data_IF_506756807633
#
_entry.id   IF_506756807633
#
_cell.length_a   1.000
_cell.length_b   1.000
_cell.length_c   1.000
_cell.angle_alpha   90.00
_cell.angle_beta   90.00
_cell.angle_gamma   90.00
#
_symmetry.space_group_name_H-M   'P 1'
#
loop_
_entity.id
_entity.type
_entity.pdbx_description
1 polymer ?
#
# COMPACT_ATOMS: atom_id res chain seq x y z
N UNK A 1 47.08 -4.22 7.75
CA UNK A 1 46.66 -4.43 8.68
C UNK A 1 47.68 -2.65 9.57
N UNK A 2 48.78 -2.10 9.54
CA UNK A 2 49.74 -1.29 9.97
C UNK A 2 49.17 0.02 9.57
N UNK A 3 48.66 -0.28 8.25
CA UNK A 3 48.49 1.59 7.75
C UNK A 3 47.44 1.91 8.05
N UNK A 4 46.22 0.87 8.37
CA UNK A 4 44.56 1.36 8.97
C UNK A 4 44.68 2.10 10.66
N UNK A 5 45.70 1.41 11.19
CA UNK A 5 45.85 2.00 12.33
C UNK A 5 46.52 2.73 12.36
N UNK A 6 47.49 3.36 11.72
CA UNK A 6 47.97 4.71 11.88
C UNK A 6 47.41 5.77 11.68
N UNK A 7 46.41 5.19 10.40
CA UNK A 7 45.16 6.43 9.67
C UNK A 7 44.04 7.11 11.17
N UNK A 8 43.96 6.04 11.57
CA UNK A 8 42.61 5.99 13.10
C UNK A 8 43.94 6.60 14.50
N UNK A 9 45.11 6.53 14.27
CA UNK A 9 45.54 7.25 15.72
C UNK A 9 45.89 8.58 14.87
N UNK A 10 46.34 8.91 13.98
CA UNK A 10 46.40 10.29 13.50
C UNK A 10 45.29 10.96 13.42
N UNK A 11 43.93 10.65 13.36
CA UNK A 11 42.46 11.08 13.41
C UNK A 11 42.33 11.39 14.77
N UNK A 12 42.81 10.40 15.81
CA UNK A 12 42.13 10.93 16.95
C UNK A 12 43.26 12.43 17.72
N UNK A 13 44.41 12.10 17.54
CA UNK A 13 45.19 12.89 17.76
C UNK A 13 45.35 13.95 16.98
N UNK A 14 44.77 14.51 15.83
CA UNK A 14 44.35 15.57 15.49
C UNK A 14 43.07 16.32 16.25
N UNK A 15 42.00 15.68 16.36
CA UNK A 15 40.42 15.49 17.10
C UNK A 15 40.40 16.33 18.01
N UNK A 16 41.75 15.15 18.98
CA UNK A 16 42.14 15.96 20.59
C UNK A 16 42.74 16.93 20.42
N UNK A 17 43.78 17.73 20.05
CA UNK A 17 44.39 18.98 19.62
C UNK A 17 43.55 19.98 19.11
N UNK A 18 42.68 19.82 18.21
CA UNK A 18 41.46 21.30 18.54
C UNK A 18 40.41 20.97 19.47
N UNK A 19 40.38 19.71 19.77
CA UNK A 19 39.45 20.30 21.20
C UNK A 19 40.19 20.94 22.65
N UNK A 20 41.44 20.90 22.45
CA UNK A 20 42.09 21.23 23.57
C UNK A 20 42.61 22.49 23.26
N UNK A 21 42.69 22.75 22.28
CA UNK A 21 43.16 24.69 21.71
C UNK A 21 41.79 25.31 22.04
N UNK A 22 40.62 24.76 21.53
CA UNK A 22 39.03 25.69 21.77
C UNK A 22 38.68 25.93 23.23
N UNK A 23 39.60 25.17 24.15
CA UNK A 23 39.03 24.82 25.56
C UNK A 23 40.31 26.09 25.81
N UNK A 24 40.80 26.07 25.53
CA UNK A 24 42.78 27.16 25.92
C UNK A 24 41.81 28.64 25.72
N UNK A 25 41.50 28.59 24.23
CA UNK A 25 40.61 30.11 24.12
C UNK A 25 39.63 30.45 24.73
N UNK A 26 38.86 29.52 25.11
CA UNK A 26 37.63 29.97 26.21
C UNK A 26 38.27 30.20 27.19
N UNK A 27 39.19 29.73 27.89
CA UNK A 27 39.92 29.96 29.71
C UNK A 27 40.65 30.95 29.13
N UNK A 28 41.39 31.32 28.23
CA UNK A 28 41.32 33.28 28.52
C UNK A 28 40.72 33.77 27.53
N UNK A 29 39.66 33.53 27.65
CA UNK A 29 38.59 34.92 27.02
C UNK A 29 38.71 35.55 26.16
N UNK A 30 39.33 35.00 25.45
CA UNK A 30 39.66 34.90 23.51
C UNK A 30 38.12 34.78 22.78
N UNK A 31 37.51 34.06 23.07
CA UNK A 31 36.05 33.51 23.05
C UNK A 31 35.01 33.43 24.17
N UNK A 32 34.03 33.81 23.76
CA UNK A 32 33.02 33.42 24.14
C UNK A 32 32.07 32.54 24.06
N UNK A 33 32.03 31.52 25.09
CA UNK A 33 30.92 30.15 24.23
C UNK A 33 29.36 30.84 24.58
N UNK A 34 28.99 31.67 24.98
CA UNK A 34 27.87 32.22 25.06
C UNK A 34 27.24 32.44 23.80
N UNK A 35 28.63 33.16 22.96
CA UNK A 35 27.91 33.81 21.41
C UNK A 35 27.95 33.13 20.15
N UNK A 36 28.20 31.66 20.90
CA UNK A 36 28.06 30.76 19.23
C UNK A 36 26.78 30.18 19.44
N UNK A 37 26.16 30.09 20.74
CA UNK A 37 24.86 29.71 20.82
C UNK A 37 23.69 30.90 20.64
N UNK A 38 23.57 32.23 20.12
CA UNK A 38 22.96 33.18 19.89
C UNK A 38 22.12 33.07 18.76
N UNK A 39 21.03 32.30 18.29
CA UNK A 39 20.15 32.31 17.55
C UNK A 39 19.62 33.47 17.08
N UNK A 40 20.25 33.96 16.14
CA UNK A 40 19.34 35.42 15.06
C UNK A 40 17.86 34.88 15.04
N UNK A 41 17.36 35.92 15.95
CA UNK A 41 15.52 36.07 15.91
C UNK A 41 15.16 36.90 14.81
N UNK A 42 15.43 36.60 13.63
CA UNK A 42 14.55 36.93 12.46
C UNK A 42 13.56 37.60 12.43
N UNK A 43 13.20 39.11 12.95
CA UNK A 43 11.85 39.37 12.75
C UNK A 43 11.14 38.49 12.40
N UNK A 44 10.16 38.28 12.23
CA UNK A 44 8.95 37.60 11.37
C UNK A 44 7.71 38.35 11.24
N UNK A 45 8.35 38.65 10.02
CA UNK A 45 7.00 39.19 8.98
C UNK A 45 5.67 38.56 9.49
N UNK A 46 4.10 38.87 9.60
CA UNK A 46 3.50 38.24 9.23
C UNK A 46 3.27 37.45 8.32
N UNK A 47 3.45 36.24 7.74
CA UNK A 47 3.09 35.56 6.81
C UNK A 47 1.80 34.74 6.88
N UNK A 48 1.33 35.32 5.86
CA UNK A 48 -0.53 35.08 5.54
C UNK A 48 -0.52 33.31 5.61
N UNK A 49 -1.49 33.01 6.64
CA UNK A 49 -1.48 31.56 6.81
C UNK A 49 -1.46 30.65 5.67
N UNK A 50 -0.59 29.60 5.17
CA UNK A 50 -0.60 28.25 4.72
C UNK A 50 -2.55 27.92 4.15
N UNK A 51 -2.54 28.38 3.03
CA UNK A 51 -3.57 27.12 2.79
C UNK A 51 -3.56 26.20 3.08
N UNK A 52 -4.65 25.71 3.84
CA UNK A 52 -5.01 24.55 4.73
C UNK A 52 -5.32 23.37 3.39
N UNK A 53 -4.33 22.44 3.21
CA UNK A 53 -3.92 21.45 2.28
C UNK A 53 -5.07 20.57 2.47
N UNK A 54 -6.02 20.49 1.73
CA UNK A 54 -7.23 19.52 2.05
C UNK A 54 -6.34 18.08 2.59
N UNK A 55 -6.64 17.65 3.81
CA UNK A 55 -6.36 16.65 4.19
C UNK A 55 -7.45 15.58 3.72
N UNK A 56 -7.27 14.41 3.03
CA UNK A 56 -7.67 13.24 2.95
C UNK A 56 -9.02 13.36 4.42
N UNK A 57 -10.34 13.24 3.79
CA UNK A 57 -11.34 13.17 4.80
C UNK A 57 -10.91 11.66 4.93
N UNK A 58 -10.38 10.79 6.61
CA UNK A 58 -10.61 9.90 6.69
C UNK A 58 -11.88 9.56 6.42
N UNK A 59 -12.54 8.75 5.17
CA UNK A 59 -13.32 7.73 5.20
C UNK A 59 -13.88 6.81 6.34
N UNK A 60 -13.94 7.12 7.15
CA UNK A 60 -14.60 6.53 8.46
C UNK A 60 -16.36 7.09 8.70
N UNK A 61 -17.03 6.34 7.88
CA UNK A 61 -18.23 6.07 7.91
C UNK A 61 -18.93 5.76 9.51
N UNK A 62 -19.29 6.91 9.63
CA UNK A 62 -19.56 6.90 11.41
C UNK A 62 -20.45 5.37 11.45
N UNK A 63 -20.89 4.61 10.49
CA UNK A 63 -21.93 3.64 10.31
C UNK A 63 -21.90 2.66 9.57
N UNK A 64 -20.26 2.33 9.72
CA UNK A 64 -19.60 1.15 8.81
C UNK A 64 -20.22 -0.32 9.05
N UNK A 65 -20.08 -1.26 8.65
CA UNK A 65 -20.10 -2.67 9.06
C UNK A 65 -18.96 -3.51 8.25
N UNK A 66 -17.98 -4.20 8.43
CA UNK A 66 -17.19 -5.19 7.51
C UNK A 66 -17.57 -6.55 8.13
N UNK A 67 -18.07 -7.03 6.95
CA UNK A 67 -18.04 -8.79 7.07
C UNK A 67 -17.40 -9.37 6.71
N UNK A 68 -17.47 -10.48 7.54
CA UNK A 68 -16.33 -11.52 7.37
C UNK A 68 -17.14 -12.09 6.03
N UNK A 69 -15.96 -13.35 5.50
CA UNK A 69 -16.38 -14.13 4.10
C UNK A 69 -17.34 -15.19 4.81
N UNK A 70 -18.16 -15.77 5.76
CA UNK A 70 -19.00 -16.80 6.06
C UNK A 70 -20.16 -15.74 5.96
N UNK A 71 -20.11 -14.34 6.15
CA UNK A 71 -21.11 -13.88 6.28
C UNK A 71 -21.93 -13.10 5.21
N UNK A 72 -21.17 -13.32 3.77
CA UNK A 72 -21.30 -12.52 2.30
C UNK A 72 -22.48 -12.97 2.07
N UNK A 73 -23.41 -13.83 2.41
CA UNK A 73 -24.36 -14.51 2.24
C UNK A 73 -25.90 -13.97 2.98
N UNK A 74 -25.50 -13.47 3.91
CA UNK A 74 -26.61 -12.60 4.87
C UNK A 74 -25.92 -11.07 4.68
N UNK A 75 -25.12 -10.57 3.78
CA UNK A 75 -24.93 -9.42 3.68
C UNK A 75 -26.38 -8.23 3.86
N UNK A 76 -27.48 -8.57 2.91
CA UNK A 76 -28.49 -7.66 3.32
C UNK A 76 -29.04 -7.27 4.16
N UNK A 77 -29.07 -8.52 5.53
CA UNK A 77 -29.76 -8.40 6.37
C UNK A 77 -28.54 -8.00 7.56
N UNK A 78 -27.52 -8.38 7.66
CA UNK A 78 -26.88 -7.59 8.51
C UNK A 78 -26.69 -6.03 8.26
N UNK A 79 -26.56 -5.96 7.08
CA UNK A 79 -26.46 -4.23 6.44
C UNK A 79 -27.37 -3.07 7.16
N UNK A 80 -28.74 -3.98 7.77
CA UNK A 80 -29.28 -2.91 8.51
C UNK A 80 -29.03 -1.59 9.16
N UNK A 81 -29.68 -0.93 8.93
CA UNK A 81 -29.18 -0.02 10.01
C UNK A 81 -27.82 0.67 9.64
N UNK A 82 -26.64 0.23 8.60
CA UNK A 82 -25.71 0.81 8.57
C UNK A 82 -25.54 1.93 7.06
N UNK A 83 -24.79 2.45 6.91
CA UNK A 83 -24.11 3.47 5.65
C UNK A 83 -23.56 2.44 4.67
N UNK A 84 -22.52 2.24 5.31
CA UNK A 84 -21.56 1.29 4.44
C UNK A 84 -21.46 -0.30 4.92
N UNK A 85 -21.51 -0.91 3.89
CA UNK A 85 -20.89 -2.36 4.37
C UNK A 85 -19.69 -2.49 3.10
N UNK A 86 -18.57 -3.30 4.00
CA UNK A 86 -17.78 -3.66 3.55
C UNK A 86 -17.43 -4.93 3.33
N UNK A 87 -17.58 -5.71 2.32
CA UNK A 87 -17.53 -7.12 1.84
C UNK A 87 -15.80 -7.66 1.07
N UNK A 88 -15.51 -8.46 2.09
CA UNK A 88 -14.41 -9.44 1.40
C UNK A 88 -14.60 -10.29 -0.24
N UNK A 89 -14.32 -9.76 -1.18
CA UNK A 89 -14.64 -9.93 -2.28
C UNK A 89 -13.99 -11.11 -2.75
N UNK A 90 -12.62 -10.75 -2.10
CA UNK A 90 -11.39 -11.43 -2.43
C UNK A 90 -10.35 -11.82 -1.23
N UNK A 91 -10.22 -12.99 -0.69
CA UNK A 91 -9.22 -13.48 0.40
C UNK A 91 -7.89 -13.30 0.45
N UNK A 92 -6.98 -13.06 1.04
CA UNK A 92 -5.22 -13.08 1.13
C UNK A 92 -4.85 -14.22 0.39
N UNK A 93 -5.48 -15.40 -0.24
CA UNK A 93 -4.75 -16.17 -0.83
C UNK A 93 -5.37 -16.18 -2.06
N UNK A 94 -6.15 -15.48 -2.64
CA UNK A 94 -6.46 -14.88 -3.69
C UNK A 94 -7.84 -16.22 -4.26
N UNK A 95 -8.56 -16.03 -3.10
CA UNK A 95 -9.84 -16.72 -3.26
C UNK A 95 -10.92 -15.58 -2.95
N UNK A 96 -11.56 -16.19 -4.61
CA UNK A 96 -12.72 -15.02 -4.94
C UNK A 96 -14.04 -15.38 -4.42
N UNK A 97 -14.75 -14.79 -3.83
CA UNK A 97 -15.89 -14.76 -3.29
C UNK A 97 -17.40 -14.55 -4.08
N UNK A 98 -17.05 -14.20 -5.45
CA UNK A 98 -18.10 -14.30 -6.30
C UNK A 98 -17.88 -15.36 -7.60
N UNK A 99 -18.45 -15.48 -8.45
CA UNK A 99 -18.44 -16.16 -9.43
C UNK A 99 -17.76 -15.38 -10.88
N UNK A 100 -16.68 -15.54 -10.71
CA UNK A 100 -15.73 -14.41 -11.87
C UNK A 100 -15.66 -15.63 -13.09
N UNK A 101 -16.10 -15.13 -14.44
CA UNK A 101 -15.77 -15.09 -15.81
C UNK A 101 -14.16 -15.02 -16.27
N UNK A 102 -13.48 -14.96 -15.72
CA UNK A 102 -12.10 -14.72 -15.84
C UNK A 102 -11.25 -15.90 -16.45
N UNK A 103 -10.87 -15.90 -17.28
CA UNK A 103 -10.18 -17.19 -17.57
C UNK A 103 -8.90 -17.96 -16.29
N UNK A 104 -8.15 -16.76 -15.72
CA UNK A 104 -7.12 -16.82 -14.87
C UNK A 104 -7.74 -17.34 -13.59
N UNK A 105 -9.54 -16.59 -13.39
CA UNK A 105 -9.87 -17.14 -12.14
C UNK A 105 -10.47 -18.63 -12.23
N UNK A 106 -10.88 -19.27 -13.44
CA UNK A 106 -11.38 -19.97 -13.64
C UNK A 106 -10.34 -21.06 -13.71
N UNK A 107 -9.27 -21.30 -14.33
CA UNK A 107 -8.38 -22.31 -14.45
C UNK A 107 -7.43 -22.40 -13.18
N UNK A 108 -6.91 -21.46 -12.43
CA UNK A 108 -6.94 -21.74 -11.16
C UNK A 108 -7.66 -22.25 -9.72
N UNK A 109 -8.96 -21.82 -10.46
CA UNK A 109 -9.90 -22.74 -8.99
C UNK A 109 -9.78 -21.13 -8.01
N UNK A 110 -9.54 -19.77 -8.41
CA UNK A 110 -9.92 -18.80 -7.81
C UNK A 110 -11.61 -18.22 -7.36
N UNK A 111 -12.24 -18.95 -8.67
CA UNK A 111 -13.53 -18.40 -8.82
C UNK A 111 -14.13 -20.21 -8.51
N UNK A 112 -15.23 -20.29 -7.88
CA UNK A 112 -16.00 -21.05 -7.13
C UNK A 112 -17.31 -20.16 -6.30
N UNK A 113 -18.43 -21.21 -6.71
CA UNK A 113 -19.65 -20.87 -6.01
C UNK A 113 -20.89 -20.59 -6.82
N UNK A 114 -21.48 -20.46 -5.51
CA UNK A 114 -23.38 -20.33 -6.04
C UNK A 114 -23.48 -19.55 -6.89
N UNK A 115 -23.96 -19.52 -8.54
CA UNK A 115 -24.20 -18.51 -9.28
C UNK A 115 -25.34 -17.38 -8.62
N UNK A 116 -26.24 -17.94 -7.79
CA UNK A 116 -27.25 -17.01 -7.23
C UNK A 116 -26.33 -16.09 -5.75
N UNK A 117 -25.31 -16.39 -5.92
CA UNK A 117 -24.31 -15.34 -5.41
C UNK A 117 -24.13 -13.99 -5.65
N UNK A 118 -23.91 -14.04 -6.99
CA UNK A 118 -23.76 -12.76 -7.74
C UNK A 118 -24.80 -11.58 -8.04
N UNK A 119 -26.17 -12.61 -8.26
CA UNK A 119 -27.72 -11.83 -8.02
C UNK A 119 -28.06 -11.47 -6.97
N UNK A 120 -27.54 -12.04 -5.39
CA UNK A 120 -27.67 -11.44 -4.28
C UNK A 120 -26.50 -9.84 -3.94
N UNK A 121 -25.59 -10.29 -4.56
CA UNK A 121 -24.72 -8.84 -4.48
C UNK A 121 -25.45 -7.49 -5.77
N UNK A 122 -25.64 -8.25 -6.53
CA UNK A 122 -26.38 -6.95 -7.63
C UNK A 122 -27.37 -6.46 -6.75
N UNK A 123 -28.30 -7.00 -5.69
CA UNK A 123 -29.65 -7.02 -5.08
C UNK A 123 -28.89 -5.92 -4.09
N UNK A 124 -28.31 -6.14 -3.29
CA UNK A 124 -27.56 -5.53 -2.51
C UNK A 124 -27.17 -4.27 -2.66
N UNK A 125 -26.27 -3.85 -4.00
CA UNK A 125 -25.50 -2.95 -4.51
C UNK A 125 -27.14 -1.91 -5.14
N UNK A 126 -27.80 -2.53 -5.36
CA UNK A 126 -28.56 -1.60 -6.18
C UNK A 126 -29.94 -1.14 -5.08
N UNK A 127 -28.98 -1.02 -3.55
CA UNK A 127 -29.86 -0.11 -2.59
C UNK A 127 -29.03 1.57 -2.77
N UNK A 128 -29.55 2.04 -3.44
CA UNK A 128 -29.23 3.53 -3.18
C UNK A 128 -28.56 4.39 -2.32
N UNK A 129 -29.44 3.84 -0.80
CA UNK A 129 -28.85 4.46 0.34
C UNK A 129 -27.98 3.98 0.74
N UNK A 130 -27.06 2.51 0.54
CA UNK A 130 -25.92 1.89 1.27
C UNK A 130 -24.93 2.12 0.40
N UNK A 131 -23.88 2.58 1.15
CA UNK A 131 -22.15 2.57 0.40
C UNK A 131 -21.38 1.19 0.25
N UNK A 132 -21.72 0.64 -0.66
CA UNK A 132 -21.33 -0.83 -0.40
C UNK A 132 -19.45 -0.85 -1.54
N UNK A 133 -18.89 -1.53 -0.48
CA UNK A 133 -17.59 -1.54 -0.28
C UNK A 133 -16.71 -3.14 -1.25
N UNK A 134 -16.36 -3.20 -1.64
CA UNK A 134 -15.50 -4.62 -2.12
C UNK A 134 -13.98 -4.93 -1.80
N UNK A 135 -13.81 -5.45 -0.80
CA UNK A 135 -12.40 -5.59 -0.39
C UNK A 135 -11.37 -6.34 -0.90
N UNK A 136 -9.94 -6.79 -1.70
CA UNK A 136 -9.74 -7.14 -2.35
C UNK A 136 -8.36 -7.49 -2.23
N UNK A 137 -7.85 -8.64 -2.24
CA UNK A 137 -5.94 -8.20 -2.12
C UNK A 137 -5.63 -8.08 -3.05
N UNK A 138 -4.68 -7.21 -3.30
CA UNK A 138 -4.23 -7.26 -4.94
C UNK A 138 -3.38 -7.92 -5.59
N UNK A 139 -2.11 -8.10 -4.52
CA UNK A 139 -1.11 -8.72 -4.87
C UNK A 139 -0.32 -9.75 -4.09
N UNK A 140 -1.05 -10.44 -3.42
CA UNK A 140 -0.79 -11.42 -2.30
C UNK A 140 -2.14 -12.29 -2.96
N UNK A 141 -1.56 -13.31 -3.70
CA UNK A 141 -2.26 -14.32 -4.52
C UNK A 141 -1.31 -16.05 -4.31
N UNK A 142 -1.70 -17.03 -3.19
CA UNK A 142 -1.06 -18.03 -3.72
C UNK A 142 -2.06 -18.45 -4.60
N UNK A 143 -3.40 -18.79 -4.75
CA UNK A 143 -4.21 -19.72 -5.38
C UNK A 143 -3.59 -19.56 -7.43
N UNK A 144 -3.67 -17.93 -7.86
CA UNK A 144 -2.73 -17.83 -9.16
C UNK A 144 -1.99 -18.16 -8.80
N UNK A 145 -0.99 -18.35 -8.44
CA UNK A 145 0.72 -18.65 -8.17
C UNK A 145 0.63 -19.93 -7.93
N UNK A 146 0.41 -21.02 -7.45
CA UNK A 146 -0.04 -22.47 -7.18
C UNK A 146 -0.10 -22.74 -9.00
N UNK A 147 -1.29 -22.43 -9.78
CA UNK A 147 -1.45 -22.84 -10.98
C UNK A 147 -0.43 -22.08 -12.01
N UNK A 148 -0.03 -20.94 -12.03
CA UNK A 148 0.73 -20.53 -12.88
C UNK A 148 1.88 -19.61 -11.97
N UNK A 149 3.31 -20.29 -11.35
CA UNK A 149 4.36 -19.52 -10.72
C UNK A 149 5.10 -18.60 -11.95
N UNK A 150 4.94 -18.25 -13.01
CA UNK A 150 5.18 -17.37 -13.62
C UNK A 150 4.52 -16.00 -13.02
N UNK A 151 3.48 -15.72 -13.08
CA UNK A 151 2.58 -14.56 -12.58
C UNK A 151 3.12 -13.71 -11.19
N UNK A 152 4.07 -14.84 -10.37
CA UNK A 152 4.88 -14.11 -9.00
C UNK A 152 5.68 -13.46 -9.30
N UNK A 153 6.38 -12.66 -8.08
CA UNK A 153 7.55 -12.17 -7.88
C UNK A 153 8.45 -13.29 -7.59
N UNK A 154 9.68 -13.04 -8.21
CA UNK A 154 10.85 -13.81 -8.35
C UNK A 154 11.93 -13.69 -6.62
N UNK A 155 12.37 -15.05 -6.44
CA UNK A 155 13.55 -14.74 -5.89
C UNK A 155 14.87 -14.65 -6.73
N UNK A 156 15.83 -14.45 -5.75
CA UNK A 156 17.24 -14.38 -6.59
C UNK A 156 17.31 -15.62 -7.62
N UNK A 157 17.03 -16.89 -7.09
CA UNK A 157 17.50 -18.19 -7.61
C UNK A 157 16.14 -18.66 -9.02
N UNK A 158 15.28 -17.14 -8.90
CA UNK A 158 14.57 -17.87 -10.26
C UNK A 158 13.02 -18.53 -9.74
N UNK A 159 12.69 -19.02 -8.23
CA UNK A 159 11.45 -19.61 -7.73
C UNK A 159 10.70 -18.39 -7.77
N UNK A 160 9.08 -18.60 -7.31
CA UNK A 160 8.56 -17.82 -6.56
C UNK A 160 8.49 -17.67 -5.07
N UNK A 161 8.85 -16.21 -5.34
CA UNK A 161 8.97 -15.68 -3.52
C UNK A 161 7.49 -15.96 -2.86
N UNK A 162 8.10 -15.89 -1.47
CA UNK A 162 6.72 -16.04 -0.36
C UNK A 162 7.18 -15.95 0.88
N UNK A 163 6.01 -14.84 1.00
CA UNK A 163 6.01 -14.24 2.74
C UNK A 163 6.42 -14.86 3.97
N UNK A 164 6.42 -14.47 5.05
CA UNK A 164 6.21 -15.16 6.33
C UNK A 164 5.22 -16.20 6.37
N UNK A 165 4.08 -15.92 6.12
CA UNK A 165 3.10 -16.50 6.08
C UNK A 165 2.48 -17.66 5.01
N UNK A 166 3.31 -18.02 3.83
CA UNK A 166 4.02 -18.25 3.08
C UNK A 166 3.39 -18.23 2.17
N UNK A 167 2.35 -17.19 1.71
CA UNK A 167 1.86 -16.70 0.75
C UNK A 167 2.64 -16.17 -0.72
N UNK A 168 2.21 -16.43 -1.91
CA UNK A 168 2.97 -15.85 -3.19
C UNK A 168 2.80 -14.66 -3.63
N UNK A 169 3.43 -13.81 -3.97
CA UNK A 169 3.13 -12.44 -4.03
C UNK A 169 3.13 -12.61 -5.73
N UNK A 170 2.03 -11.69 -6.28
CA UNK A 170 1.95 -11.68 -8.12
C UNK A 170 3.27 -10.56 -8.46
N UNK A 171 3.28 -10.47 -9.62
CA UNK A 171 4.41 -9.59 -9.93
C UNK A 171 3.79 -8.16 -10.71
N UNK A 172 3.04 -7.08 -9.99
CA UNK A 172 2.62 -6.20 -11.01
C UNK A 172 3.19 -5.46 -12.07
N UNK A 173 4.57 -5.63 -12.41
CA UNK A 173 5.11 -5.57 -13.99
C UNK A 173 4.80 -6.81 -14.92
N UNK A 174 4.01 -7.72 -14.64
CA UNK A 174 3.54 -8.82 -15.54
C UNK A 174 2.19 -8.53 -16.15
N UNK A 175 2.05 -8.44 -17.32
CA UNK A 175 0.94 -8.02 -18.46
C UNK A 175 0.06 -8.59 -17.76
N UNK A 176 -0.08 -10.14 -17.60
CA UNK A 176 -0.92 -10.90 -17.32
C UNK A 176 -1.81 -10.26 -15.74
N UNK A 177 -0.96 -10.30 -14.75
CA UNK A 177 -1.49 -10.01 -13.68
C UNK A 177 -2.21 -8.31 -13.68
N UNK A 178 -1.60 -7.54 -14.62
CA UNK A 178 -2.55 -6.75 -14.49
C UNK A 178 -3.90 -7.00 -15.29
N UNK A 179 -4.04 -7.41 -16.39
CA UNK A 179 -5.01 -7.92 -17.13
C UNK A 179 -6.32 -8.52 -16.31
N UNK A 180 -5.55 -9.14 -15.32
CA UNK A 180 -5.93 -9.87 -14.50
C UNK A 180 -7.29 -9.15 -13.31
N UNK A 181 -6.09 -8.32 -12.59
CA UNK A 181 -6.99 -7.17 -11.72
C UNK A 181 -7.64 -6.38 -12.02
N UNK A 182 -7.43 -6.03 -13.63
CA UNK A 182 -8.36 -4.89 -14.13
C UNK A 182 -9.77 -5.68 -14.55
N UNK A 183 -10.17 -7.12 -14.76
CA UNK A 183 -10.47 -8.15 -15.29
C UNK A 183 -11.51 -7.97 -13.93
N UNK A 184 -11.17 -8.23 -12.81
CA UNK A 184 -11.42 -8.48 -11.22
C UNK A 184 -12.16 -6.98 -10.69
N UNK A 185 -11.82 -6.34 -10.77
CA UNK A 185 -12.50 -4.35 -10.60
C UNK A 185 -13.37 -4.33 -11.93
N UNK A 186 -13.52 -4.74 -12.91
CA UNK A 186 -14.02 -4.27 -14.00
C UNK A 186 -15.75 -5.56 -13.37
N UNK A 187 -15.46 -6.53 -12.84
CA UNK A 187 -16.20 -7.28 -12.73
C UNK A 187 -17.04 -6.95 -11.24
N UNK A 188 -16.55 -6.49 -10.51
CA UNK A 188 -16.64 -6.09 -9.21
C UNK A 188 -17.95 -4.90 -9.35
N UNK A 189 -17.39 -3.73 -10.08
CA UNK A 189 -17.57 -2.92 -10.54
C UNK A 189 -19.56 -3.12 -11.38
N UNK A 190 -19.38 -3.96 -12.36
CA UNK A 190 -20.05 -4.61 -13.06
C UNK A 190 -21.50 -5.24 -11.73
N UNK A 191 -20.64 -5.80 -10.96
CA UNK A 191 -21.99 -6.07 -9.99
C UNK A 191 -22.24 -4.83 -8.82
N UNK A 192 -22.12 -4.06 -9.24
CA UNK A 192 -22.74 -2.15 -9.10
C UNK A 192 -21.99 -2.09 -7.51
N UNK A 193 -20.87 -2.52 -6.85
CA UNK A 193 -20.00 -1.75 -5.41
C UNK A 193 -19.68 -0.43 -6.14
N UNK A 194 -19.91 0.36 -4.86
CA UNK A 194 -19.90 1.75 -5.01
C UNK A 194 -18.14 1.79 -5.04
N UNK A 195 -17.24 1.13 -3.96
CA UNK A 195 -15.82 1.56 -4.11
C UNK A 195 -15.16 -0.01 -4.02
N UNK A 196 -14.13 -0.27 -4.43
CA UNK A 196 -13.30 -1.04 -4.44
C UNK A 196 -12.23 -0.77 -3.48
N UNK A 197 -11.75 -1.36 -2.50
CA UNK A 197 -10.49 -1.02 -1.47
C UNK A 197 -9.39 -2.37 -1.89
N UNK A 198 -8.46 -1.98 -2.19
CA UNK A 198 -7.10 -2.33 -2.57
C UNK A 198 -6.66 -2.91 -1.38
N UNK A 199 -6.55 -3.75 -0.78
CA UNK A 199 -5.17 -4.51 0.22
C UNK A 199 -4.00 -5.02 -0.26
N UNK A 200 -2.99 -4.89 0.19
CA UNK A 200 -1.00 -5.72 -0.51
C UNK A 200 -1.74 -5.19 -1.89
N UNK A 201 -1.70 -3.47 -2.05
CA UNK A 201 -1.68 -2.99 -3.28
C UNK A 201 0.20 -2.54 -3.09
N UNK A 202 1.13 -3.43 -2.94
CA UNK A 202 2.23 -2.93 -2.39
C UNK A 202 3.41 -3.82 -2.61
N UNK A 203 4.76 -3.97 -2.58
CA UNK A 203 5.65 -4.69 -2.53
C UNK A 203 5.79 -5.56 -1.08
N UNK A 204 6.50 -6.27 -0.77
CA UNK A 204 6.10 -7.15 0.27
C UNK A 204 7.49 -6.45 0.96
N UNK A 205 7.27 -6.27 2.29
CA UNK A 205 7.80 -5.69 3.48
C UNK A 205 8.50 -6.46 4.77
N UNK A 206 8.09 -8.13 4.92
CA UNK A 206 8.47 -8.55 5.99
C UNK A 206 8.65 -9.59 4.85
N UNK A 207 9.53 -11.13 5.34
CA UNK A 207 9.57 -12.26 5.21
C UNK A 207 11.01 -12.02 4.58
N UNK A 208 11.55 -13.32 4.31
CA UNK A 208 12.79 -13.77 3.55
C UNK A 208 13.14 -12.57 2.58
N UNK A 209 12.60 -11.32 2.14
CA UNK A 209 12.89 -10.10 1.57
C UNK A 209 14.08 -9.56 0.92
N UNK A 210 15.23 -10.19 1.22
CA UNK A 210 16.74 -10.10 0.85
C UNK A 210 16.94 -11.20 0.17
N UNK A 211 16.10 -12.30 -0.15
CA UNK A 211 16.07 -13.43 -1.15
C UNK A 211 15.31 -12.54 -2.60
N UNK A 212 14.44 -11.65 -1.86
CA UNK A 212 13.77 -11.27 -3.43
C UNK A 212 14.86 -10.37 -4.26
N UNK A 213 14.17 -10.84 -5.69
CA UNK A 213 15.06 -10.37 -7.03
C UNK A 213 14.56 -9.02 -6.92
N UNK A 214 15.88 -7.96 -7.01
CA UNK A 214 15.86 -6.99 -7.03
C UNK A 214 14.68 -6.34 -8.08
N UNK A 215 13.82 -5.73 -7.25
CA UNK A 215 12.59 -4.67 -8.27
C UNK A 215 13.51 -3.63 -8.56
N UNK A 216 12.73 -2.96 -10.13
CA UNK A 216 12.97 -1.43 -10.49
C UNK A 216 12.33 -0.48 -9.69
N UNK A 217 11.81 0.13 -11.01
CA UNK A 217 11.06 1.27 -10.16
C UNK A 217 9.64 0.55 -9.51
N UNK A 218 9.74 0.59 -8.07
CA UNK A 218 7.93 -0.25 -7.48
C UNK A 218 7.44 0.89 -7.42
N UNK A 219 7.15 2.11 -7.12
CA UNK A 219 6.78 3.46 -7.17
C UNK A 219 5.61 3.47 -8.66
N UNK A 220 6.49 3.25 -9.83
CA UNK A 220 6.11 3.57 -10.80
C UNK A 220 5.10 2.68 -11.52
N UNK A 221 5.78 1.23 -10.98
CA UNK A 221 5.01 0.11 -11.31
C UNK A 221 3.37 -0.26 -10.47
N UNK A 222 3.83 0.16 -9.54
CA UNK A 222 2.04 0.47 -8.64
C UNK A 222 1.44 1.96 -9.02
N UNK A 223 1.75 2.80 -9.18
CA UNK A 223 1.42 4.09 -10.07
C UNK A 223 0.57 3.13 -11.32
N UNK A 224 0.94 3.26 -12.38
CA UNK A 224 0.86 2.62 -12.95
C UNK A 224 -0.02 1.59 -13.55
N UNK A 225 -0.25 0.57 -12.40
CA UNK A 225 -1.30 -0.44 -11.82
C UNK A 225 -2.80 0.42 -11.87
N UNK A 226 -2.08 0.90 -10.82
CA UNK A 226 -3.72 2.04 -9.86
C UNK A 226 -4.18 3.20 -10.79
N UNK A 227 -3.45 3.51 -11.85
CA UNK A 227 -4.16 4.49 -12.55
C UNK A 227 -5.18 3.02 -13.81
N UNK A 228 -4.30 2.57 -14.04
CA UNK A 228 -5.24 1.34 -15.25
C UNK A 228 -6.47 0.35 -14.56
N UNK A 229 -6.32 0.57 -12.94
CA UNK A 229 -7.60 -0.14 -12.64
C UNK A 229 -8.95 1.23 -12.31
N UNK A 230 -8.52 2.21 -12.11
CA UNK A 230 -9.50 3.52 -11.83
C UNK A 230 -9.52 3.74 -13.63
N UNK A 231 -9.13 3.37 -14.37
CA UNK A 231 -9.19 3.83 -15.78
C UNK A 231 -10.48 2.67 -16.58
N UNK A 232 -10.10 1.70 -16.08
CA UNK A 232 -10.84 0.14 -16.09
C UNK A 232 -12.29 0.49 -15.53
N UNK A 233 -12.75 1.02 -14.26
CA UNK A 233 -14.33 1.31 -13.63
C UNK A 233 -14.51 2.66 -13.72
N UNK A 234 -14.19 3.78 -14.46
CA UNK A 234 -14.14 4.96 -15.19
C UNK A 234 -16.02 4.73 -15.45
N UNK A 235 -16.44 4.08 -16.28
CA UNK A 235 -17.75 3.61 -16.37
C UNK A 235 -19.02 3.54 -15.97
N UNK A 236 -19.08 3.03 -14.21
CA UNK A 236 -19.96 2.85 -13.61
C UNK A 236 -19.02 3.69 -12.42
N UNK A 237 -18.69 4.50 -12.23
CA UNK A 237 -18.51 5.62 -11.11
C UNK A 237 -17.73 5.08 -9.98
N UNK A 238 -17.06 3.75 -10.17
CA UNK A 238 -16.78 2.71 -8.82
C UNK A 238 -15.33 3.56 -8.53
N UNK A 239 -15.07 3.88 -7.39
CA UNK A 239 -13.98 4.43 -6.55
C UNK A 239 -12.87 3.07 -6.26
N UNK A 240 -11.37 3.69 -6.53
CA UNK A 240 -10.47 2.78 -6.49
C UNK A 240 -9.45 3.23 -4.78
N UNK A 241 -9.78 2.43 -4.17
CA UNK A 241 -8.95 3.26 -2.50
C UNK A 241 -7.72 2.06 -2.73
N UNK A 242 -6.78 2.46 -1.57
CA UNK A 242 -6.17 2.30 -1.36
C UNK A 242 -5.83 1.60 0.67
N UNK A 243 -5.48 0.50 1.19
CA UNK A 243 -4.90 0.55 2.19
C UNK A 243 -3.73 0.52 2.29
N UNK A 244 -3.20 1.76 3.20
CA UNK A 244 -2.08 2.22 3.22
C UNK A 244 -1.09 1.83 4.04
N UNK A 245 0.14 1.56 3.55
CA UNK A 245 1.17 0.72 4.08
C UNK A 245 1.89 1.21 5.50
N UNK A 246 2.37 0.81 6.65
CA UNK A 246 2.92 1.39 7.80
C UNK A 246 4.36 2.51 7.10
N UNK A 247 4.92 2.00 5.88
CA UNK A 247 6.19 3.00 5.52
C UNK A 247 5.83 3.70 4.25
N UNK A 248 4.50 4.07 4.47
CA UNK A 248 3.84 5.10 2.94
C UNK A 248 4.36 6.12 2.62
N UNK A 249 4.84 6.58 4.10
CA UNK A 249 4.96 8.39 4.31
C UNK A 249 6.79 8.00 4.09
N UNK A 250 7.61 7.18 3.78
CA UNK A 250 8.78 7.34 3.75
C UNK A 250 9.45 7.48 2.11
N UNK A 251 10.08 8.62 1.99
CA UNK A 251 10.79 8.38 0.54
C UNK A 251 11.32 7.19 -0.38
N UNK A 252 11.43 6.25 0.46
CA UNK A 252 12.34 5.09 -0.22
C UNK A 252 11.43 4.00 0.12
N UNK A 253 10.02 4.22 0.84
CA UNK A 253 9.17 2.91 1.13
C UNK A 253 9.94 1.65 0.55
N UNK A 254 9.82 0.60 0.97
CA UNK A 254 9.99 -0.56 0.59
C UNK A 254 8.80 -1.50 0.06
N UNK A 255 8.02 -0.62 0.60
CA UNK A 255 6.60 -1.60 -0.20
C UNK A 255 6.31 -0.49 -1.42
N UNK A 256 6.99 0.08 -2.23
CA UNK A 256 6.75 0.93 -3.31
C UNK A 256 5.72 1.88 -2.86
N UNK A 257 4.65 1.87 -1.71
CA UNK A 257 3.93 2.88 -1.64
C UNK A 257 4.71 3.97 -1.21
N UNK A 258 4.23 5.11 -1.87
CA UNK A 258 4.74 6.66 -1.00
C UNK A 258 3.43 7.68 -0.68
N UNK A 259 3.66 9.17 -0.45
CA UNK A 259 2.89 9.77 -0.55
C UNK A 259 2.44 10.33 -1.35
N UNK A 260 3.16 10.13 -2.52
CA UNK A 260 2.82 10.72 -4.42
C UNK A 260 2.03 9.68 -4.65
N UNK A 261 2.35 8.35 -4.40
CA UNK A 261 1.07 7.16 -5.38
C UNK A 261 0.14 6.99 -4.32
N UNK A 262 -0.22 7.65 -2.96
CA UNK A 262 -1.66 7.60 -2.38
C UNK A 262 -2.01 8.69 -2.71
N UNK A 263 -1.57 9.80 -2.62
CA UNK A 263 -2.27 11.12 -3.52
C UNK A 263 -2.93 10.74 -5.13
N UNK A 264 -2.85 9.57 -5.25
CA UNK A 264 -3.58 9.19 -7.41
C UNK A 264 -4.81 8.64 -6.51
N UNK A 265 -4.87 7.62 -5.74
CA UNK A 265 -5.82 7.21 -5.38
C UNK A 265 -7.26 7.59 -4.79
N UNK A 266 -8.44 7.46 -4.98
CA UNK A 266 -9.52 7.75 -4.89
C UNK A 266 -9.46 8.67 -3.47
N UNK A 267 -9.61 7.45 -2.79
CA UNK A 267 -9.30 7.54 -1.25
C UNK A 267 -8.02 6.73 -0.62
N UNK A 268 -7.59 7.17 0.57
CA UNK A 268 -6.64 6.25 1.27
C UNK A 268 -7.27 5.42 2.52
N UNK A 269 -7.39 4.53 3.33
CA UNK A 269 -7.86 4.22 4.51
C UNK A 269 -6.39 4.05 5.15
N UNK A 270 -6.15 3.97 6.77
CA UNK A 270 -4.86 3.96 7.27
C UNK A 270 -5.61 2.64 8.19
N UNK A 271 -3.88 1.75 8.36
CA UNK A 271 -4.18 0.63 9.02
C UNK A 271 -4.84 0.63 10.89
#
# INVERSE_FOLDING_TARGET
>A
MHHITRILYLALCVSGLVSGAFLLLCCFGVVDPALLFQREETAVLPTSAPAEVPQPEEAGAANAITLRTDQIDQAEALAVGHDTVVLPMQDEDGSLHYVSRLPLAVESGASWGDPARNQRLRALNERGELHTVAEISCLRDQVLIQNDPSLSLRRVSGSPWRDGAGYGWLDPAERRVEAYLIGVCRELADLGFDEIVLTHCAYPTEGAVECLRPQGDKTGALEKLLRQLQGAVADWETEISLRACADADEPDSASGQTEALLAIADAVISE
#
